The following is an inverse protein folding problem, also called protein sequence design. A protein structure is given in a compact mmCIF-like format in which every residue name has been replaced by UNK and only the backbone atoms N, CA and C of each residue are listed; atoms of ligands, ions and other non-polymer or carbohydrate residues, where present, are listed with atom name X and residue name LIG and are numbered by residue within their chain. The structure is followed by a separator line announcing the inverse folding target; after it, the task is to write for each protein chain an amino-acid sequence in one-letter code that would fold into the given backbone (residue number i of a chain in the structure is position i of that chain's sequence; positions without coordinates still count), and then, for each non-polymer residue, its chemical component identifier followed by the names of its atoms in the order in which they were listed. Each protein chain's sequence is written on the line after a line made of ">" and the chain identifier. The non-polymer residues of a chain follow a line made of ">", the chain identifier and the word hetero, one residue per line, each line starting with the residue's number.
data_IF_679582927099
#
_entry.id   IF_679582927099
#
_cell.length_a   1.000
_cell.length_b   1.000
_cell.length_c   1.000
_cell.angle_alpha   90.00
_cell.angle_beta   90.00
_cell.angle_gamma   90.00
#
_symmetry.space_group_name_H-M   'P 1'
#
loop_
_entity.id
_entity.type
_entity.pdbx_description
1 polymer ?
#
# COMPACT_ATOMS: atom_id res chain seq x y z
N UNK A 1 -4.65 4.01 -27.24
CA UNK A 1 -4.75 5.13 -26.32
C UNK A 1 -4.24 5.18 -24.89
N UNK A 2 -2.33 6.34 -25.30
CA UNK A 2 -1.54 5.99 -23.62
C UNK A 2 -2.06 5.53 -22.18
N UNK A 3 -2.05 5.33 -21.69
CA UNK A 3 -2.38 4.54 -20.24
C UNK A 3 -1.01 5.69 -19.69
N UNK A 4 -1.06 7.04 -18.81
CA UNK A 4 -0.09 7.20 -18.68
C UNK A 4 0.39 6.08 -17.21
N UNK A 5 1.83 5.98 -17.37
CA UNK A 5 2.87 5.11 -16.59
C UNK A 5 3.47 6.42 -15.63
N UNK A 6 2.40 6.87 -14.55
CA UNK A 6 3.12 7.36 -14.04
C UNK A 6 4.06 6.14 -12.70
N UNK A 7 5.63 6.69 -12.93
CA UNK A 7 6.16 5.62 -12.41
C UNK A 7 5.36 5.47 -10.86
N UNK A 8 5.72 3.40 -10.76
CA UNK A 8 5.25 3.77 -9.01
C UNK A 8 6.08 4.80 -8.07
N UNK A 9 5.47 5.00 -6.69
CA UNK A 9 5.47 5.79 -5.92
C UNK A 9 6.61 5.19 -5.02
N UNK A 10 8.19 6.14 -4.70
CA UNK A 10 9.05 5.73 -4.25
C UNK A 10 8.66 5.47 -2.98
N UNK A 11 9.13 4.30 -2.25
CA UNK A 11 8.95 3.59 -1.05
C UNK A 11 10.20 3.48 -0.21
N UNK A 12 10.41 3.93 0.84
CA UNK A 12 11.81 4.10 1.79
C UNK A 12 11.67 2.32 2.00
N UNK A 13 13.02 1.69 1.65
CA UNK A 13 12.80 0.15 2.02
C UNK A 13 12.64 -0.57 1.04
N UNK A 14 11.57 -0.01 0.33
CA UNK A 14 11.47 -1.26 -0.72
C UNK A 14 11.29 -0.65 -2.38
N UNK A 15 11.19 -1.76 -3.35
CA UNK A 15 11.80 -1.21 -4.48
C UNK A 15 10.06 -1.37 -5.28
N UNK A 16 8.97 -0.69 -5.75
CA UNK A 16 7.65 -0.93 -6.23
C UNK A 16 7.91 -1.57 -7.82
N UNK A 17 6.86 -2.79 -8.10
CA UNK A 17 7.54 -3.06 -9.61
C UNK A 17 5.71 -3.20 -10.88
N UNK A 18 5.44 -3.83 -10.80
CA UNK A 18 4.43 -4.03 -11.40
C UNK A 18 2.81 -3.37 -10.29
N UNK A 19 2.34 -3.14 -10.98
CA UNK A 19 0.55 -2.71 -10.74
C UNK A 19 -0.16 -3.94 -10.34
N UNK A 20 -0.45 -4.32 -9.77
CA UNK A 20 -1.25 -5.41 -8.97
C UNK A 20 -2.94 -5.14 -9.41
N UNK A 21 -3.41 -4.10 -8.84
CA UNK A 21 -4.12 -3.94 -9.06
C UNK A 21 -5.05 -2.03 -9.02
N UNK A 22 -6.08 -1.82 -9.33
CA UNK A 22 -5.99 -0.10 -9.12
C UNK A 22 -7.95 0.21 -8.37
N UNK A 23 -7.98 0.95 -7.74
CA UNK A 23 -9.48 1.19 -7.36
C UNK A 23 -9.38 2.54 -6.93
N UNK A 24 -11.01 3.25 -6.74
CA UNK A 24 -10.95 4.62 -6.61
C UNK A 24 -10.35 4.96 -5.59
N UNK A 25 -9.74 4.61 -4.63
CA UNK A 25 -8.81 5.37 -4.05
C UNK A 25 -7.11 4.82 -3.78
N UNK A 26 -6.97 3.96 -4.50
CA UNK A 26 -5.74 3.34 -3.79
C UNK A 26 -5.08 2.56 -5.28
N UNK A 27 -3.93 2.53 -5.03
CA UNK A 27 -3.30 1.56 -6.58
C UNK A 27 -2.44 0.80 -5.81
N UNK A 28 -2.48 -1.02 -6.00
CA UNK A 28 -1.39 -1.78 -4.96
C UNK A 28 -0.41 -2.31 -5.82
N UNK A 29 0.61 -1.86 -5.40
CA UNK A 29 1.84 -2.61 -6.28
C UNK A 29 2.83 -3.47 -5.63
N UNK A 30 2.99 -4.78 -6.36
CA UNK A 30 4.46 -5.48 -5.86
C UNK A 30 5.57 -5.09 -5.67
N UNK A 31 5.99 -5.11 -4.41
CA UNK A 31 7.76 -4.70 -3.84
C UNK A 31 7.95 -6.02 -3.13
N UNK A 32 9.50 -5.19 -3.83
CA UNK A 32 10.38 -6.44 -3.14
C UNK A 32 11.43 -5.52 -1.90
N UNK A 33 11.86 -5.70 -0.73
CA UNK A 33 12.33 -5.24 0.46
C UNK A 33 13.42 -5.46 -0.30
N UNK A 34 14.46 -3.78 0.09
CA UNK A 34 15.76 -3.54 -0.37
C UNK A 34 16.76 -4.30 0.64
N UNK A 35 16.68 -4.76 2.14
CA UNK A 35 16.98 -5.32 3.16
C UNK A 35 16.77 -6.59 2.86
N UNK A 36 15.78 -7.23 2.54
CA UNK A 36 15.80 -8.84 2.17
C UNK A 36 15.24 -8.63 0.60
N UNK A 37 15.96 -9.45 -0.33
CA UNK A 37 15.49 -9.57 -1.84
C UNK A 37 14.47 -10.87 -1.42
N UNK A 38 14.45 -11.65 -1.01
CA UNK A 38 13.18 -12.62 -0.76
C UNK A 38 11.85 -12.52 -0.30
N UNK A 39 11.46 -11.24 0.26
CA UNK A 39 11.05 -10.31 1.19
C UNK A 39 10.30 -9.90 -0.09
N UNK A 40 8.98 -10.26 -0.57
CA UNK A 40 7.76 -9.97 -1.77
C UNK A 40 6.24 -9.35 -0.62
N UNK A 41 6.14 -7.76 -1.09
CA UNK A 41 4.90 -7.54 -0.47
C UNK A 41 4.22 -6.69 -1.55
N UNK A 42 2.74 -6.93 -0.96
CA UNK A 42 1.75 -5.65 -1.64
C UNK A 42 2.12 -4.71 -1.03
N UNK A 43 1.89 -3.35 -1.81
CA UNK A 43 2.22 -2.16 -1.52
C UNK A 43 0.89 -1.31 -1.71
N UNK A 44 -0.22 -0.96 -0.96
CA UNK A 44 -1.61 -0.42 -1.02
C UNK A 44 -0.70 0.74 -1.24
N UNK A 45 -0.67 1.54 -2.10
CA UNK A 45 -0.55 3.26 -1.93
C UNK A 45 -2.14 3.60 -2.16
N UNK A 46 -2.43 5.24 -1.28
CA UNK A 46 -3.23 5.71 -1.10
C UNK A 46 -3.10 7.18 -1.26
N UNK A 47 -4.18 8.07 -2.12
CA UNK A 47 -3.65 9.28 -2.18
C UNK A 47 -4.15 10.07 -1.30
N UNK A 48 -3.86 10.71 -0.49
CA UNK A 48 -4.55 11.36 0.58
C UNK A 48 -5.21 12.98 -0.07
N UNK A 49 -4.58 13.51 -0.93
CA UNK A 49 -5.57 14.34 -2.07
C UNK A 49 -6.82 13.72 -2.10
N UNK A 50 -7.32 12.43 -2.31
CA UNK A 50 -8.53 12.05 -2.69
C UNK A 50 -9.08 11.59 -1.38
N UNK A 51 -8.92 11.93 -0.40
CA UNK A 51 -9.53 11.29 0.78
C UNK A 51 -9.99 12.73 1.59
N UNK A 52 -11.37 12.49 1.68
CA UNK A 52 -11.87 13.59 2.86
C UNK A 52 -11.81 12.95 4.33
N UNK A 53 -12.69 14.06 4.97
CA UNK A 53 -12.71 13.51 6.60
C UNK A 53 -12.85 11.68 6.66
N UNK A 54 -14.00 11.70 6.82
CA UNK A 54 -14.50 10.36 6.92
C UNK A 54 -13.83 9.19 6.49
N UNK A 55 -13.71 9.10 5.22
CA UNK A 55 -12.45 8.35 3.98
C UNK A 55 -11.45 8.02 5.20
N UNK A 56 -10.48 9.45 5.88
CA UNK A 56 -9.21 9.28 6.64
C UNK A 56 -9.49 8.13 7.67
N UNK A 57 -10.72 8.96 8.68
CA UNK A 57 -11.50 7.97 9.49
C UNK A 57 -11.41 6.81 9.45
N UNK A 58 -12.19 5.94 8.24
CA UNK A 58 -12.30 4.85 7.95
C UNK A 58 -10.66 3.99 7.96
N UNK A 59 -9.71 5.25 6.95
CA UNK A 59 -8.43 4.45 6.74
C UNK A 59 -8.19 3.99 7.96
N UNK A 60 -7.62 4.88 8.74
CA UNK A 60 -7.04 4.97 10.50
C UNK A 60 -7.78 3.31 10.96
N UNK A 61 -8.87 3.27 10.88
CA UNK A 61 -9.36 2.19 11.61
C UNK A 61 -9.37 0.89 11.04
N UNK A 62 -9.40 0.85 9.77
CA UNK A 62 -8.90 -0.36 8.64
C UNK A 62 -7.45 -0.63 9.49
N UNK A 63 -6.79 0.63 9.65
CA UNK A 63 -5.20 0.59 9.92
C UNK A 63 -4.80 -0.77 11.19
N UNK A 64 -5.74 -0.11 12.33
CA UNK A 64 -5.73 -0.13 13.58
C UNK A 64 -6.22 -1.79 13.81
N UNK A 65 -7.28 -2.44 13.14
CA UNK A 65 -8.20 -3.47 13.27
C UNK A 65 -6.95 -4.64 12.64
N UNK A 66 -6.11 -3.93 11.68
CA UNK A 66 -5.26 -5.33 10.92
C UNK A 66 -3.79 -5.47 11.62
N UNK A 67 -3.74 -3.97 12.09
CA UNK A 67 -2.43 -4.09 13.31
C UNK A 67 -2.54 -5.24 14.40
N UNK A 68 -3.83 -5.72 14.75
CA UNK A 68 -4.19 -6.84 15.70
C UNK A 68 -4.07 -7.97 15.26
N UNK A 69 -4.31 -8.42 14.06
CA UNK A 69 -4.78 -9.54 13.25
C UNK A 69 -3.45 -10.03 12.35
N UNK A 70 -3.17 -11.19 13.23
CA UNK A 70 -2.22 -12.47 12.49
C UNK A 70 -2.99 -13.68 12.44
N UNK A 71 -2.74 -14.14 11.57
CA UNK A 71 -3.47 -15.46 10.89
C UNK A 71 -3.22 -15.79 10.00
N UNK A 72 -3.14 -17.41 9.44
CA UNK A 72 -2.35 -17.89 8.27
C UNK A 72 -3.60 -18.01 7.05
N UNK A 73 -4.49 -17.47 6.94
CA UNK A 73 -5.89 -17.00 6.34
C UNK A 73 -6.14 -15.91 6.27
N UNK A 74 -5.69 -14.62 6.99
CA UNK A 74 -5.68 -13.18 6.73
C UNK A 74 -4.56 -12.59 6.33
N UNK A 75 -4.75 -11.52 5.21
CA UNK A 75 -3.63 -10.64 4.61
C UNK A 75 -3.09 -9.93 5.97
N UNK A 76 -1.49 -10.29 6.51
CA UNK A 76 -1.09 -9.55 7.32
C UNK A 76 -0.45 -8.32 7.04
N UNK A 77 -0.92 -6.95 7.45
CA UNK A 77 -0.20 -6.04 8.10
C UNK A 77 1.35 -5.77 7.83
N UNK A 78 1.84 -5.89 7.52
CA UNK A 78 3.63 -5.79 7.72
C UNK A 78 3.90 -4.33 8.52
N UNK A 79 3.19 -3.47 7.47
CA UNK A 79 4.40 -1.84 7.56
C UNK A 79 3.29 -1.01 7.22
N UNK A 80 3.30 0.27 8.08
CA UNK A 80 2.04 1.51 7.69
C UNK A 80 3.41 2.56 7.39
N UNK A 81 3.64 3.08 6.13
CA UNK A 81 4.30 4.45 5.86
C UNK A 81 3.58 5.72 5.33
N UNK A 82 3.34 6.66 6.08
CA UNK A 82 2.74 7.66 5.99
C UNK A 82 4.69 8.81 5.66
N UNK A 83 4.59 8.96 4.21
CA UNK A 83 5.37 10.32 3.84
C UNK A 83 4.46 11.43 4.77
N UNK A 84 5.04 12.18 5.21
CA UNK A 84 4.82 13.47 5.57
C UNK A 84 5.30 14.80 4.33
#
# INVERSE_FOLDING_TARGET
>A
MAGGGCAPPRLDGFVLTERLGTGTYATVYKAYSKRDTREVVAVKCVSKRSLNRASVENLLTEIEILKTIRHPHIVELKDFQDPI
#
